data_IF_287435287345
#
_entry.id   IF_287435287345
#
_cell.length_a   1.000
_cell.length_b   1.000
_cell.length_c   1.000
_cell.angle_alpha   90.00
_cell.angle_beta   90.00
_cell.angle_gamma   90.00
#
_symmetry.space_group_name_H-M   'P 1'
#
loop_
_entity.id
_entity.type
_entity.pdbx_description
1 polymer ?
#
# COMPACT_ATOMS: atom_id res chain seq x y z
N UNK A 1 -3.52 -17.14 5.58
CA UNK A 1 -4.24 -16.51 4.81
C UNK A 1 -4.03 -15.43 4.11
N UNK A 2 -3.16 -15.12 2.44
CA UNK A 2 -2.28 -14.08 2.07
C UNK A 2 -3.52 -13.35 1.58
N UNK A 3 -3.05 -11.61 1.95
CA UNK A 3 -3.24 -10.40 1.97
C UNK A 3 -4.40 -10.35 0.79
N UNK A 4 -3.14 -10.54 -0.59
CA UNK A 4 -3.71 -11.17 -2.04
C UNK A 4 -5.02 -12.07 -2.09
N UNK A 5 -5.04 -13.08 -1.43
CA UNK A 5 -6.40 -13.92 -1.56
C UNK A 5 -7.77 -13.42 -0.60
N UNK A 6 -7.47 -12.60 0.35
CA UNK A 6 -8.57 -11.79 1.34
C UNK A 6 -8.82 -10.51 0.17
N UNK A 7 -8.14 -9.86 -0.51
CA UNK A 7 -8.50 -8.88 -1.53
C UNK A 7 -8.84 -9.28 -3.15
N UNK A 8 -9.02 -10.89 -3.45
CA UNK A 8 -9.22 -11.26 -4.69
C UNK A 8 -10.52 -12.32 -4.03
N UNK A 9 -10.75 -12.51 -2.83
CA UNK A 9 -12.04 -12.91 -2.31
C UNK A 9 -12.78 -12.13 -2.49
N UNK A 10 -12.98 -10.69 -2.09
CA UNK A 10 -13.95 -9.30 -2.10
C UNK A 10 -13.91 -8.82 -3.44
N UNK A 11 -13.32 -8.95 -4.21
CA UNK A 11 -13.27 -8.23 -5.84
C UNK A 11 -14.39 -9.53 -6.09
N UNK A 12 -14.43 -10.73 -6.08
CA UNK A 12 -14.99 -11.83 -6.22
C UNK A 12 -16.86 -11.74 -5.70
N UNK A 13 -16.97 -10.48 -4.75
CA UNK A 13 -18.34 -10.24 -4.18
C UNK A 13 -18.71 -9.38 -4.35
N UNK A 14 -17.52 -8.64 -4.30
CA UNK A 14 -18.29 -7.18 -5.40
C UNK A 14 -18.49 -6.90 -6.77
N UNK A 15 -18.14 -8.01 -7.59
CA UNK A 15 -18.42 -8.42 -9.18
C UNK A 15 -20.31 -9.02 -8.92
N UNK A 16 -20.81 -8.99 -7.53
CA UNK A 16 -21.97 -9.46 -7.14
C UNK A 16 -22.94 -8.90 -7.58
N UNK A 17 -22.60 -7.77 -6.38
CA UNK A 17 -23.29 -6.60 -6.61
C UNK A 17 -23.91 -5.99 -7.59
N UNK A 18 -25.09 -6.00 -8.06
CA UNK A 18 -25.55 -5.06 -8.77
C UNK A 18 -25.49 -3.30 -8.74
N UNK A 19 -24.82 -3.12 -10.07
CA UNK A 19 -24.67 -1.83 -9.78
C UNK A 19 -25.36 -0.76 -10.00
N UNK A 20 -26.24 0.23 -8.65
CA UNK A 20 -27.13 0.98 -8.48
C UNK A 20 -26.08 2.28 -9.18
N UNK A 21 -26.71 2.36 -10.12
CA UNK A 21 -26.51 3.89 -10.76
C UNK A 21 -26.85 4.85 -10.27
N UNK A 22 -26.61 5.85 -9.01
CA UNK A 22 -26.46 7.19 -8.45
C UNK A 22 -25.78 8.21 -9.55
N UNK A 23 -27.47 8.25 -10.19
CA UNK A 23 -27.17 9.57 -11.56
C UNK A 23 -26.83 11.30 -10.63
N UNK A 24 -25.94 11.97 -10.35
CA UNK A 24 -25.50 13.12 -10.21
C UNK A 24 -24.11 13.14 -9.77
N UNK A 25 -23.69 14.54 -10.61
CA UNK A 25 -22.45 15.22 -10.54
C UNK A 25 -21.61 14.38 -11.65
N UNK A 26 -21.39 14.57 -12.46
CA UNK A 26 -19.89 14.38 -13.14
C UNK A 26 -18.57 14.37 -12.57
N UNK A 27 -17.90 13.73 -12.27
CA UNK A 27 -16.59 14.14 -11.64
C UNK A 27 -15.74 15.14 -12.64
N UNK A 28 -14.89 15.68 -11.41
CA UNK A 28 -14.18 16.69 -12.35
C UNK A 28 -12.84 16.15 -12.55
N UNK A 29 -12.20 16.32 -14.08
CA UNK A 29 -10.96 15.97 -13.94
C UNK A 29 -10.80 14.21 -14.07
N UNK A 30 -9.25 14.06 -14.77
CA UNK A 30 -9.17 12.71 -15.33
C UNK A 30 -9.31 11.51 -14.54
N UNK A 31 -9.43 11.80 -13.25
CA UNK A 31 -9.91 10.41 -12.44
C UNK A 31 -10.59 9.80 -12.44
N UNK A 32 -11.77 10.24 -13.34
CA UNK A 32 -13.12 9.60 -13.46
C UNK A 32 -12.50 8.63 -14.70
N UNK A 33 -11.41 8.96 -15.47
CA UNK A 33 -10.81 7.72 -16.51
C UNK A 33 -10.21 6.38 -15.81
N UNK A 34 -9.58 6.32 -14.95
CA UNK A 34 -8.93 5.21 -14.41
C UNK A 34 -9.62 4.50 -13.76
N UNK A 35 -10.41 4.78 -12.99
CA UNK A 35 -11.90 4.14 -12.86
C UNK A 35 -13.23 3.11 -13.70
N UNK A 36 -12.65 3.70 -14.57
CA UNK A 36 -13.84 2.55 -15.66
C UNK A 36 -12.58 1.94 -15.83
N UNK A 37 -12.06 1.15 -15.64
CA UNK A 37 -11.33 0.08 -15.92
C UNK A 37 -11.61 -1.21 -14.51
N UNK A 38 -11.81 -1.45 -13.66
CA UNK A 38 -12.39 -2.18 -12.89
C UNK A 38 -13.46 -1.99 -11.88
N UNK A 39 -13.84 -0.53 -12.03
CA UNK A 39 -15.18 -0.18 -10.39
C UNK A 39 -14.17 -0.39 -9.30
N UNK A 40 -12.90 -0.95 -8.91
CA UNK A 40 -12.53 -1.26 -8.00
C UNK A 40 -11.42 -0.03 -7.39
N UNK A 41 -11.47 0.75 -6.64
CA UNK A 41 -10.57 1.36 -6.17
C UNK A 41 -10.02 1.03 -4.82
N UNK A 42 -8.45 1.54 -4.23
CA UNK A 42 -7.77 1.21 -3.41
C UNK A 42 -8.58 1.91 -1.98
N UNK A 43 -9.79 2.50 -2.26
CA UNK A 43 -10.74 2.99 -0.84
C UNK A 43 -11.71 1.89 -0.81
N UNK A 44 -12.37 0.88 -1.83
CA UNK A 44 -12.94 -0.06 -1.79
C UNK A 44 -12.00 -1.26 -0.66
N UNK A 45 -11.09 -1.32 -0.66
CA UNK A 45 -10.03 -2.48 -0.14
C UNK A 45 -9.67 -2.18 1.10
N UNK A 46 -9.48 -0.89 1.65
CA UNK A 46 -8.49 -0.31 2.70
C UNK A 46 -9.22 -0.90 3.97
N UNK A 47 -10.46 -1.08 4.09
CA UNK A 47 -11.03 -1.74 5.50
C UNK A 47 -10.14 -3.28 6.14
N UNK A 48 -10.62 -4.04 4.69
CA UNK A 48 -10.18 -5.57 4.97
C UNK A 48 -8.25 -5.41 4.78
N UNK A 49 -7.87 -4.68 4.31
CA UNK A 49 -6.47 -4.92 4.03
C UNK A 49 -5.60 -4.14 5.49
N UNK A 50 -6.21 -3.14 5.76
CA UNK A 50 -6.21 -2.63 7.59
C UNK A 50 -6.27 -3.66 8.61
N UNK A 51 -7.57 -4.46 8.17
CA UNK A 51 -7.98 -5.49 9.65
C UNK A 51 -6.77 -6.51 9.44
N UNK A 52 -6.51 -7.06 8.21
CA UNK A 52 -5.48 -8.27 8.21
C UNK A 52 -4.73 -8.12 8.64
N UNK A 53 -3.69 -6.42 8.04
CA UNK A 53 -2.39 -6.02 9.10
C UNK A 53 -2.33 -6.37 10.43
N UNK A 54 -3.63 -5.24 10.66
CA UNK A 54 -3.73 -5.57 11.97
C UNK A 54 -3.57 -6.64 13.05
N UNK A 55 -4.35 -7.69 12.77
CA UNK A 55 -4.73 -9.35 12.87
C UNK A 55 -3.29 -9.69 13.19
N UNK A 56 -2.21 -9.55 12.02
CA UNK A 56 -1.26 -10.27 11.95
C UNK A 56 0.07 -9.52 12.64
N UNK A 57 -0.16 -8.00 13.23
CA UNK A 57 1.02 -6.96 13.98
C UNK A 57 0.21 -7.69 15.38
N UNK A 58 -0.67 -7.98 15.60
CA UNK A 58 -1.09 -8.55 17.09
C UNK A 58 -0.79 -9.99 17.40
N UNK A 59 -1.00 -10.79 16.68
CA UNK A 59 -0.37 -12.00 16.46
C UNK A 59 1.14 -12.19 16.80
N UNK A 60 1.62 -10.99 16.22
CA UNK A 60 3.08 -11.01 16.46
C UNK A 60 3.42 -9.97 17.34
N UNK A 61 2.72 -9.85 18.31
CA UNK A 61 2.54 -8.62 19.22
C UNK A 61 3.45 -7.69 19.21
N UNK A 62 3.31 -7.04 17.88
CA UNK A 62 4.24 -5.94 17.19
C UNK A 62 3.23 -4.60 16.88
N UNK A 63 3.29 -3.44 17.71
CA UNK A 63 2.61 -1.90 17.60
C UNK A 63 3.28 -1.57 16.16
N UNK A 64 2.21 -1.73 15.03
CA UNK A 64 2.69 -0.78 13.73
C UNK A 64 1.85 0.45 13.42
N UNK A 65 2.45 1.10 12.32
CA UNK A 65 1.76 1.85 11.77
C UNK A 65 1.51 1.20 10.47
N UNK A 66 0.29 1.08 10.20
CA UNK A 66 -0.05 1.31 8.35
C UNK A 66 -0.44 2.34 7.60
N UNK A 67 0.02 2.43 6.48
CA UNK A 67 -0.83 3.38 5.52
C UNK A 67 -0.96 2.71 4.08
N UNK A 68 -1.89 3.12 3.70
CA UNK A 68 -2.40 3.20 2.37
C UNK A 68 -2.07 4.30 1.29
N UNK A 69 -1.46 4.19 -0.05
CA UNK A 69 -1.65 5.26 -0.84
C UNK A 69 -2.47 5.05 -1.82
N UNK A 70 -3.37 5.61 -2.82
CA UNK A 70 -3.46 5.47 -4.01
C UNK A 70 -2.60 5.28 -4.90
N UNK A 71 -3.11 4.93 -6.45
CA UNK A 71 -2.21 4.72 -7.58
C UNK A 71 -1.27 6.33 -7.69
N UNK A 72 -1.90 6.73 -7.67
CA UNK A 72 -0.97 8.33 -7.76
C UNK A 72 0.47 8.17 -6.23
N UNK A 73 0.32 7.86 -5.36
CA UNK A 73 0.82 7.52 -4.50
C UNK A 73 0.44 8.23 -3.38
N UNK A 74 -0.58 9.67 -3.37
CA UNK A 74 -0.93 10.08 -2.37
C UNK A 74 -1.78 9.33 -0.82
N UNK A 75 -1.67 9.48 0.24
CA UNK A 75 -2.40 8.79 0.74
C UNK A 75 -3.83 9.15 1.54
N UNK A 76 -4.30 7.62 1.28
CA UNK A 76 -5.75 7.79 1.58
C UNK A 76 -6.50 6.99 2.89
N UNK A 77 -5.13 6.52 3.43
CA UNK A 77 -5.26 5.95 4.75
C UNK A 77 -4.07 6.02 5.58
N UNK A 78 -4.11 6.33 7.31
CA UNK A 78 -3.14 6.01 8.00
C UNK A 78 -3.54 5.51 9.59
N UNK A 79 -3.38 4.97 9.97
CA UNK A 79 -3.46 4.43 11.44
C UNK A 79 -2.75 3.55 12.50
N UNK A 80 -1.88 4.15 13.13
CA UNK A 80 -0.95 4.55 14.37
C UNK A 80 -1.61 3.78 15.30
N UNK A 81 -1.36 2.11 15.62
CA UNK A 81 -1.46 0.71 16.51
C UNK A 81 -1.43 1.93 18.04
N UNK A 82 -1.40 1.70 18.84
CA UNK A 82 -0.81 2.26 20.24
C UNK A 82 0.47 1.57 20.80
N UNK A 83 1.58 2.72 20.62
CA UNK A 83 2.69 1.92 21.20
C UNK A 83 3.39 1.99 19.97
N UNK A 84 3.15 2.36 18.60
CA UNK A 84 3.72 2.27 17.57
C UNK A 84 5.07 3.23 17.52
N UNK A 85 5.94 3.07 17.15
CA UNK A 85 6.98 4.22 17.40
C UNK A 85 6.89 5.61 16.33
N UNK A 86 7.22 6.81 17.13
CA UNK A 86 6.77 7.85 16.82
C UNK A 86 7.70 8.09 15.00
N UNK A 87 8.08 7.54 15.10
CA UNK A 87 8.94 7.56 13.49
C UNK A 87 8.29 6.61 12.01
N UNK A 88 7.51 5.71 12.79
CA UNK A 88 6.67 4.84 11.47
C UNK A 88 5.61 5.65 11.52
N UNK A 89 5.02 6.95 11.87
CA UNK A 89 4.37 7.82 10.96
C UNK A 89 4.47 8.27 9.61
N UNK A 90 5.81 8.30 9.54
CA UNK A 90 6.62 8.95 7.86
C UNK A 90 7.10 8.00 7.68
N UNK A 91 7.61 6.45 8.06
CA UNK A 91 8.14 5.63 7.50
C UNK A 91 7.14 5.04 6.51
N UNK A 92 5.77 4.52 7.27
CA UNK A 92 4.83 3.94 6.58
C UNK A 92 4.26 4.67 5.74
N UNK A 93 3.63 5.78 5.56
CA UNK A 93 3.17 6.31 3.86
C UNK A 93 4.40 6.29 3.10
N UNK A 94 5.87 6.76 3.61
CA UNK A 94 6.84 6.89 2.45
C UNK A 94 6.96 5.23 2.02
N UNK A 95 6.83 4.19 2.83
CA UNK A 95 7.45 2.92 2.31
C UNK A 95 5.79 2.20 1.74
N UNK A 96 4.63 2.63 1.70
CA UNK A 96 3.92 2.42 0.51
C UNK A 96 3.69 3.05 -0.75
N UNK A 97 4.00 5.10 -0.52
CA UNK A 97 4.28 5.53 -1.84
C UNK A 97 5.73 5.30 -2.52
N UNK A 98 6.42 5.16 -1.62
CA UNK A 98 7.93 3.92 -2.73
C UNK A 98 7.21 2.76 -3.37
N UNK A 99 6.71 1.73 -2.71
CA UNK A 99 5.79 1.22 -3.55
C UNK A 99 5.58 0.81 -4.69
N UNK A 100 4.29 2.15 -4.76
CA UNK A 100 3.44 2.74 -5.69
C UNK A 100 4.38 3.40 -7.17
N UNK A 101 5.60 3.86 -6.86
CA UNK A 101 6.11 4.79 -6.99
C UNK A 101 7.15 4.11 -8.21
N UNK A 102 7.93 2.68 -7.93
CA UNK A 102 8.60 1.85 -8.49
C UNK A 102 7.76 1.06 -9.09
N UNK A 103 6.63 0.24 -8.50
CA UNK A 103 5.91 -0.73 -8.63
C UNK A 103 6.33 -1.98 -8.49
N UNK A 104 7.30 -1.89 -7.33
CA UNK A 104 7.63 -3.04 -6.49
C UNK A 104 7.62 -2.84 -5.06
N UNK A 105 7.72 -3.82 -4.38
CA UNK A 105 8.17 -3.78 -2.99
C UNK A 105 9.45 -3.13 -2.78
N UNK A 106 9.38 -2.63 -1.55
CA UNK A 106 10.51 -1.68 -0.83
C UNK A 106 11.94 -2.29 -0.71
N UNK A 107 11.47 -3.92 -0.40
CA UNK A 107 13.04 -4.85 -0.11
C UNK A 107 12.99 -5.27 -1.91
N UNK A 108 12.73 -5.18 -2.37
CA UNK A 108 12.74 -5.88 -4.02
C UNK A 108 13.97 -4.42 -4.10
N UNK A 109 13.57 -3.10 -4.18
CA UNK A 109 13.76 -2.19 -4.74
C UNK A 109 15.27 -1.98 -3.91
N UNK A 110 15.10 -2.11 -2.76
CA UNK A 110 16.45 -1.68 -1.73
C UNK A 110 17.42 -3.19 -1.99
N UNK A 111 17.82 -4.39 -2.64
CA UNK A 111 18.50 -4.85 -2.93
C UNK A 111 18.76 -4.52 -4.24
N UNK A 112 18.39 -3.73 -5.09
CA UNK A 112 19.06 -3.31 -6.75
C UNK A 112 19.60 -1.95 -6.48
N UNK A 113 19.33 -1.51 -5.47
CA UNK A 113 20.22 0.08 -4.90
C UNK A 113 21.71 0.15 -4.01
N UNK A 114 21.81 -1.27 -4.14
CA UNK A 114 23.25 -1.04 -2.78
C UNK A 114 24.52 -0.64 -3.85
N UNK A 115 25.42 -0.16 -2.96
CA UNK A 115 26.82 0.10 -3.51
C UNK A 115 27.30 -0.43 -4.66
N UNK A 116 27.63 -0.08 -5.48
CA UNK A 116 27.68 -0.95 -6.80
C UNK A 116 26.93 -1.32 -8.19
N UNK A 117 25.34 -0.74 -7.48
CA UNK A 117 24.62 -0.87 -8.53
C UNK A 117 23.93 0.07 -9.89
N UNK A 118 23.07 -0.30 -10.52
CA UNK A 118 23.09 1.43 -11.28
C UNK A 118 22.22 2.29 -11.16
N UNK A 119 21.53 1.77 -9.84
CA UNK A 119 20.62 2.79 -9.49
C UNK A 119 20.83 2.96 -8.09
N UNK A 120 22.31 3.03 -7.48
CA UNK A 120 22.74 2.84 -5.97
C UNK A 120 22.20 4.92 -5.97
N UNK A 121 22.33 5.28 -4.50
CA UNK A 121 22.01 6.94 -4.64
C UNK A 121 20.59 7.31 -5.41
N UNK A 122 20.01 6.57 -5.71
CA UNK A 122 18.39 6.93 -6.57
C UNK A 122 17.85 8.31 -5.26
N UNK A 123 17.93 7.76 -3.87
CA UNK A 123 16.98 8.41 -3.07
C UNK A 123 17.86 9.64 -3.14
N UNK A 124 18.93 10.46 -3.14
CA UNK A 124 18.99 11.60 -3.28
C UNK A 124 18.58 12.29 -4.49
N UNK A 125 18.05 11.54 -5.74
CA UNK A 125 17.65 11.99 -6.89
C UNK A 125 16.20 13.04 -6.94
N UNK A 126 15.17 12.45 -6.10
CA UNK A 126 13.68 12.54 -5.57
C UNK A 126 13.67 13.49 -4.52
N UNK A 127 12.75 14.10 -4.52
CA UNK A 127 12.54 15.48 -3.44
C UNK A 127 11.66 14.45 -2.12
N UNK A 128 11.08 13.44 -2.77
CA UNK A 128 10.04 12.97 -1.58
C UNK A 128 10.79 11.78 -0.96
N UNK A 129 10.79 11.30 0.09
CA UNK A 129 11.69 10.49 0.72
C UNK A 129 11.46 9.16 0.25
N UNK A 130 12.14 8.36 -0.12
CA UNK A 130 12.34 7.05 -0.47
C UNK A 130 13.01 6.37 0.48
N UNK A 131 11.77 4.88 0.65
CA UNK A 131 11.88 3.98 1.70
C UNK A 131 13.16 2.90 0.52
N UNK A 132 13.80 2.30 1.38
CA UNK A 132 14.79 1.09 0.48
C UNK A 132 15.10 -0.13 1.48
N UNK A 133 14.27 -0.28 2.15
CA UNK A 133 14.14 -1.48 2.81
C UNK A 133 12.69 -1.96 3.25
N UNK A 134 12.74 -3.21 3.51
CA UNK A 134 10.94 -4.45 3.28
C UNK A 134 9.73 -3.33 3.94
N UNK A 135 8.65 -3.60 3.52
CA UNK A 135 8.00 -3.37 4.18
C UNK A 135 6.68 -2.41 3.55
N UNK A 136 7.30 -2.57 2.49
CA UNK A 136 5.91 -1.81 1.71
C UNK A 136 5.79 -2.49 0.35
N UNK A 137 4.42 -2.75 -0.30
CA UNK A 137 3.85 -3.37 -1.28
C UNK A 137 3.13 -2.69 -2.20
N UNK A 138 3.52 -2.95 -3.42
CA UNK A 138 2.11 -2.39 -4.72
C UNK A 138 1.08 -2.86 -4.42
N UNK A 139 -0.02 -2.50 -3.98
CA UNK A 139 -1.60 -3.40 -4.19
C UNK A 139 -1.80 -3.47 -5.51
N UNK A 140 -1.51 -4.44 -6.28
CA UNK A 140 -1.97 -5.17 -7.50
C UNK A 140 -3.13 -5.55 -7.72
N UNK A 141 -4.22 -5.28 -8.63
CA UNK A 141 -5.24 -6.03 -8.58
C UNK A 141 -5.16 -6.18 -10.21
N UNK A 142 -5.27 -7.95 -10.97
CA UNK A 142 -5.25 -8.00 -12.46
C UNK A 142 -4.37 -7.32 -13.22
N UNK A 143 -2.96 -7.12 -12.45
CA UNK A 143 -1.80 -6.74 -13.30
C UNK A 143 -2.10 -4.88 -12.93
N UNK A 144 -3.64 -4.86 -12.93
CA UNK A 144 -3.44 -3.32 -12.55
C UNK A 144 -2.85 -2.60 -11.08
N UNK A 145 -2.02 -1.46 -11.35
CA UNK A 145 -1.96 -0.82 -9.95
C UNK A 145 -3.09 0.04 -9.44
N UNK A 146 -3.52 -0.46 -8.35
CA UNK A 146 -4.97 0.26 -7.34
C UNK A 146 -4.46 1.16 -6.45
N UNK A 147 -2.93 0.68 -5.76
CA UNK A 147 -2.59 1.91 -4.60
C UNK A 147 -1.27 0.68 -4.27
N UNK A 148 -0.29 1.13 -3.15
CA UNK A 148 0.46 0.63 -1.94
C UNK A 148 -0.03 0.98 -0.60
N UNK A 149 0.68 -0.17 -0.42
CA UNK A 149 0.69 -0.55 1.35
C UNK A 149 1.63 -0.23 2.07
N UNK A 150 2.05 0.25 3.26
CA UNK A 150 3.12 0.62 3.74
C UNK A 150 2.96 0.39 5.43
N UNK A 151 3.81 -0.68 6.07
CA UNK A 151 4.32 -1.27 7.61
C UNK A 151 5.48 -1.07 7.70
N UNK A 152 5.14 -0.30 9.48
CA UNK A 152 6.44 0.50 9.68
C UNK A 152 6.34 0.13 11.66
N UNK A 153 6.94 -0.46 12.44
CA UNK A 153 7.07 -0.31 13.62
C UNK A 153 7.59 -1.55 14.64
N UNK A 154 7.85 -2.71 14.00
CA UNK A 154 8.95 -4.06 13.79
C UNK A 154 10.45 -3.81 13.31
N UNK A 155 11.00 -4.69 13.40
CA UNK A 155 12.60 -4.84 12.51
C UNK A 155 11.88 -4.94 10.76
N UNK A 156 12.55 -4.60 9.98
CA UNK A 156 12.02 -4.78 8.54
C UNK A 156 11.65 -6.54 7.97
N UNK A 157 11.88 -7.43 8.94
CA UNK A 157 11.75 -8.73 8.88
C UNK A 157 10.58 -8.94 9.03
N UNK A 158 9.65 -8.42 9.90
CA UNK A 158 8.15 -8.25 11.19
C UNK A 158 7.39 -6.96 10.05
N UNK A 159 8.17 -6.21 9.72
CA UNK A 159 7.21 -4.78 8.64
C UNK A 159 7.15 -5.87 7.57
N UNK A 160 8.01 -6.69 6.65
CA UNK A 160 7.81 -7.56 5.66
C UNK A 160 6.75 -8.52 5.90
N UNK A 161 6.25 -9.66 6.70
CA UNK A 161 5.80 -10.36 7.31
C UNK A 161 4.22 -9.92 7.43
N UNK A 162 4.36 -8.66 8.36
CA UNK A 162 2.74 -8.13 8.03
C UNK A 162 1.98 -7.55 6.99
N UNK A 163 3.29 -7.01 5.94
CA UNK A 163 2.70 -6.33 4.61
C UNK A 163 2.20 -7.40 3.53
N UNK A 164 3.15 -8.96 3.81
CA UNK A 164 2.29 -10.04 2.66
C UNK A 164 1.54 -11.11 3.51
#
# INVERSE_FOLDING_TARGET
MDIYDSVRNIIANIERVPSTTQEGIAPIGRAAQWSRYTGITVESVVDTVVEACEQEAKRLGIPVVIAIVDASGSLVYQRRMERALGVSIELAPNKAYTAVAFRCGTEKLGAVVQPGTPLYGIETMVKRPIVLFGGGEPLMLENHLIGGLGISGGTVKEDVLIVN
#
